data_IF_292068684484
#
_entry.id   IF_292068684484
#
_cell.length_a   1.000
_cell.length_b   1.000
_cell.length_c   1.000
_cell.angle_alpha   90.00
_cell.angle_beta   90.00
_cell.angle_gamma   90.00
#
_symmetry.space_group_name_H-M   'P 1'
#
loop_
_entity.id
_entity.type
_entity.pdbx_description
1 polymer ?
#
# COMPACT_ATOMS: atom_id res chain seq x y z
N UNK A 1 5.54 11.32 -21.24
CA UNK A 1 7.24 11.03 -21.31
C UNK A 1 7.97 11.62 -21.77
N UNK A 2 8.98 12.12 -21.49
CA UNK A 2 9.89 10.95 -20.72
C UNK A 2 9.10 10.76 -19.38
N UNK A 3 9.38 9.72 -18.44
CA UNK A 3 8.94 9.53 -16.90
C UNK A 3 10.74 9.31 -16.60
N UNK A 4 10.37 9.32 -14.91
CA UNK A 4 11.74 9.38 -14.36
C UNK A 4 11.78 8.30 -13.78
N UNK A 5 12.66 7.48 -13.68
CA UNK A 5 13.38 6.62 -12.11
C UNK A 5 14.83 7.29 -11.73
N UNK A 6 14.85 6.70 -10.62
CA UNK A 6 16.45 7.19 -9.86
C UNK A 6 17.27 6.38 -9.25
N UNK A 7 18.51 6.52 -10.40
CA UNK A 7 19.64 5.43 -10.01
C UNK A 7 19.95 5.85 -8.83
N UNK A 8 20.01 7.11 -8.00
CA UNK A 8 20.54 6.76 -6.33
C UNK A 8 19.74 6.20 -5.35
N UNK A 9 18.37 6.00 -5.86
CA UNK A 9 17.91 4.89 -4.67
C UNK A 9 17.87 3.41 -5.66
N UNK A 10 17.19 3.01 -6.68
CA UNK A 10 17.27 2.13 -6.91
C UNK A 10 18.66 0.85 -7.14
N UNK A 11 19.78 1.53 -7.58
CA UNK A 11 20.91 0.97 -7.83
C UNK A 11 21.57 0.60 -6.16
N UNK A 12 21.53 1.47 -5.20
CA UNK A 12 22.00 1.14 -3.70
C UNK A 12 20.72 0.33 -3.11
N UNK A 13 19.59 0.12 -3.53
CA UNK A 13 18.50 -0.60 -3.05
C UNK A 13 18.59 -2.23 -3.83
N UNK A 14 18.68 -2.28 -4.63
CA UNK A 14 18.80 -3.68 -5.79
C UNK A 14 20.19 -4.16 -4.85
N UNK A 15 21.55 -3.31 -4.63
CA UNK A 15 22.53 -4.25 -3.96
C UNK A 15 22.30 -4.61 -2.68
N UNK A 16 21.57 -3.76 -1.84
CA UNK A 16 21.04 -4.79 -0.56
C UNK A 16 20.40 -5.54 -0.59
N UNK A 17 19.35 -5.67 -1.49
CA UNK A 17 18.70 -7.06 -2.18
C UNK A 17 19.25 -8.27 -2.25
N UNK A 18 20.51 -8.48 -2.72
CA UNK A 18 21.45 -8.86 -3.43
C UNK A 18 21.53 -9.25 -4.70
N UNK A 19 21.14 -7.75 -5.19
CA UNK A 19 21.79 -8.04 -6.57
C UNK A 19 22.84 -8.04 -7.26
N UNK A 20 23.69 -8.30 -7.81
CA UNK A 20 25.22 -8.03 -8.23
C UNK A 20 25.51 -6.58 -8.95
N UNK A 21 26.16 -5.95 -8.22
CA UNK A 21 26.57 -4.59 -9.00
C UNK A 21 26.57 -4.42 -10.19
N UNK A 22 27.38 -5.34 -11.23
CA UNK A 22 26.85 -4.76 -12.85
C UNK A 22 25.46 -5.53 -13.17
N UNK A 23 25.07 -5.64 -12.59
CA UNK A 23 23.46 -6.20 -12.68
C UNK A 23 22.53 -4.87 -12.31
N UNK A 24 23.08 -4.41 -11.07
CA UNK A 24 22.39 -3.02 -10.55
C UNK A 24 22.12 -1.72 -11.33
N UNK A 25 23.60 -1.69 -12.05
CA UNK A 25 23.86 -0.89 -12.71
C UNK A 25 23.09 -1.01 -13.94
N UNK A 26 22.43 -1.64 -15.04
CA UNK A 26 21.89 -2.32 -15.83
C UNK A 26 20.23 -2.63 -15.53
N UNK A 27 19.82 -1.93 -14.89
CA UNK A 27 18.26 -1.86 -14.65
C UNK A 27 17.49 -1.40 -15.33
N UNK A 28 16.21 -1.67 -15.46
CA UNK A 28 15.30 -0.58 -16.14
C UNK A 28 14.27 -0.86 -15.72
N UNK A 29 13.59 0.05 -16.19
CA UNK A 29 12.03 0.11 -16.06
C UNK A 29 10.89 -0.80 -16.51
N UNK A 30 10.11 -1.57 -15.70
CA UNK A 30 9.47 -2.23 -16.62
C UNK A 30 8.32 -2.12 -16.81
N UNK A 31 6.65 -2.26 -17.79
CA UNK A 31 5.78 -2.22 -17.27
C UNK A 31 5.74 -0.03 -17.16
N UNK A 32 5.27 -0.03 -16.10
CA UNK A 32 4.74 1.17 -15.95
C UNK A 32 6.39 2.33 -14.73
N UNK A 33 6.55 2.10 -13.41
CA UNK A 33 7.60 2.57 -13.01
C UNK A 33 8.15 1.57 -12.32
N UNK A 34 7.88 -0.12 -11.87
CA UNK A 34 8.85 -1.13 -11.09
C UNK A 34 10.01 -1.30 -11.78
N UNK A 35 10.49 -1.58 -11.36
CA UNK A 35 12.46 -1.93 -11.98
C UNK A 35 12.35 -3.69 -11.86
N UNK A 36 13.60 -3.88 -12.94
CA UNK A 36 14.01 -4.89 -12.05
C UNK A 36 15.08 -4.89 -13.78
N UNK A 37 15.89 -6.07 -13.64
CA UNK A 37 17.08 -6.56 -14.41
C UNK A 37 16.73 -7.23 -15.70
N UNK A 38 16.92 -6.33 -17.11
CA UNK A 38 16.43 -6.80 -18.14
C UNK A 38 16.93 -8.16 -18.51
N UNK A 39 16.52 -9.39 -18.66
CA UNK A 39 17.08 -10.88 -19.03
C UNK A 39 17.46 -11.29 -17.96
N UNK A 40 17.42 -10.80 -16.75
CA UNK A 40 17.77 -11.88 -15.66
C UNK A 40 16.43 -11.87 -14.66
N UNK A 41 15.73 -11.38 -14.68
CA UNK A 41 14.29 -11.34 -13.43
C UNK A 41 13.02 -12.52 -13.78
N UNK A 42 12.41 -12.50 -12.77
CA UNK A 42 11.46 -13.23 -12.61
C UNK A 42 10.13 -12.22 -13.26
N UNK A 43 8.90 -13.13 -13.70
CA UNK A 43 8.13 -11.85 -13.63
C UNK A 43 7.43 -11.25 -12.92
N UNK A 44 7.28 -9.69 -12.80
CA UNK A 44 6.09 -8.93 -12.12
C UNK A 44 7.00 -8.93 -10.88
N UNK A 45 8.11 -8.06 -10.76
CA UNK A 45 8.50 -7.29 -10.36
C UNK A 45 7.79 -6.09 -9.48
N UNK A 46 6.44 -5.56 -10.43
CA UNK A 46 4.98 -5.64 -9.68
C UNK A 46 4.17 -5.99 -10.35
N UNK A 47 3.01 -6.09 -9.95
CA UNK A 47 1.89 -6.57 -10.22
C UNK A 47 1.36 -7.54 -9.92
N UNK A 48 1.34 -8.27 -8.27
CA UNK A 48 0.70 -9.66 -8.23
C UNK A 48 -0.69 -9.21 -7.48
N UNK A 49 -1.22 -9.46 -6.16
CA UNK A 49 -2.49 -8.95 -6.04
C UNK A 49 -2.54 -7.66 -5.47
N UNK A 50 -3.54 -7.19 -5.31
CA UNK A 50 -4.35 -5.42 -4.88
C UNK A 50 -5.06 -5.60 -3.55
N UNK A 51 -4.31 -4.95 -2.91
CA UNK A 51 -5.08 -4.68 -1.28
C UNK A 51 -5.81 -2.91 -1.26
N UNK A 52 -6.94 -3.02 -0.81
CA UNK A 52 -7.29 -1.89 -1.14
C UNK A 52 -7.42 -1.31 0.83
N UNK A 53 -6.45 -0.62 0.80
CA UNK A 53 -6.11 0.47 2.42
C UNK A 53 -7.39 0.97 2.92
N UNK A 54 -8.07 1.67 2.21
CA UNK A 54 -9.07 2.37 2.30
C UNK A 54 -10.27 1.18 3.31
N UNK A 55 -11.02 0.55 2.44
CA UNK A 55 -11.72 -0.89 3.05
C UNK A 55 -11.29 -1.31 3.95
N UNK A 56 -10.04 -1.75 4.17
CA UNK A 56 -8.95 -2.40 5.57
C UNK A 56 -9.15 -1.27 6.67
N UNK A 57 -9.46 0.06 6.39
CA UNK A 57 -9.05 0.87 7.29
C UNK A 57 -10.71 1.29 7.89
N UNK A 58 -11.91 1.16 6.84
CA UNK A 58 -12.82 1.02 7.50
C UNK A 58 -13.51 -0.21 8.12
N UNK A 59 -12.71 -1.15 7.89
CA UNK A 59 -13.03 -1.92 8.67
C UNK A 59 -12.41 -2.30 10.01
N UNK A 60 -10.90 -2.14 9.80
CA UNK A 60 -10.35 -1.51 11.54
C UNK A 60 -11.24 -0.66 12.08
N UNK A 61 -11.64 0.30 11.93
CA UNK A 61 -13.05 1.50 12.58
C UNK A 61 -13.78 0.98 12.71
N UNK A 62 -14.90 -0.39 12.29
CA UNK A 62 -16.03 -0.70 12.78
C UNK A 62 -15.86 -2.63 13.10
N UNK A 63 -15.20 -2.87 14.23
CA UNK A 63 -15.75 -3.96 14.39
C UNK A 63 -14.67 -5.40 13.37
N UNK A 64 -13.89 -4.83 12.09
CA UNK A 64 -13.96 -5.55 11.58
C UNK A 64 -14.60 -6.01 10.74
N UNK A 65 -15.73 -5.21 10.20
CA UNK A 65 -17.18 -5.19 9.01
C UNK A 65 -15.89 -4.21 8.13
N UNK A 66 -16.47 -5.07 6.57
CA UNK A 66 -16.08 -4.42 5.57
C UNK A 66 -17.20 -3.25 5.37
N UNK A 67 -17.20 -1.61 5.11
CA UNK A 67 -18.32 -1.56 5.26
C UNK A 67 -19.70 -1.40 3.72
N UNK A 68 -18.23 -2.14 2.66
CA UNK A 68 -19.21 -2.45 1.16
C UNK A 68 -20.02 -3.84 1.16
N UNK A 69 -19.74 -5.12 1.85
CA UNK A 69 -20.30 -5.97 1.71
C UNK A 69 -20.40 -6.43 2.68
N UNK A 70 -20.43 -5.69 4.16
CA UNK A 70 -21.09 -6.11 5.63
C UNK A 70 -20.20 -7.56 5.84
N UNK A 71 -19.52 -8.41 5.22
CA UNK A 71 -18.61 -9.68 5.60
C UNK A 71 -17.61 -9.17 7.01
N UNK A 72 -17.63 -9.49 8.39
CA UNK A 72 -16.81 -10.26 8.64
C UNK A 72 -15.30 -10.77 8.56
N UNK A 73 -14.15 -10.33 7.90
CA UNK A 73 -13.31 -11.03 7.89
C UNK A 73 -12.75 -11.50 9.36
N UNK A 74 -12.10 -10.94 9.61
CA UNK A 74 -11.53 -10.48 11.40
C UNK A 74 -11.80 -9.86 12.26
N UNK A 75 -12.95 -10.58 12.76
CA UNK A 75 -13.91 -9.60 13.63
C UNK A 75 -12.67 -9.09 15.03
N UNK A 76 -12.61 -7.71 15.24
CA UNK A 76 -12.33 -7.23 16.82
C UNK A 76 -13.71 -6.44 17.56
N UNK A 77 -13.17 -6.12 19.41
CA UNK A 77 -13.80 -5.68 19.82
C UNK A 77 -14.46 -4.30 19.63
N UNK A 78 -13.49 -3.56 18.89
CA UNK A 78 -13.67 -2.06 19.22
C UNK A 78 -14.22 -1.19 17.80
N UNK A 79 -15.14 -0.77 17.77
CA UNK A 79 -15.38 -0.29 16.60
C UNK A 79 -16.18 1.37 16.85
N UNK A 80 -16.28 2.32 16.03
CA UNK A 80 -16.60 3.73 16.15
C UNK A 80 -18.20 3.72 16.72
N UNK A 81 -18.51 2.76 16.14
CA UNK A 81 -20.58 2.43 16.57
C UNK A 81 -20.62 2.61 17.91
N UNK A 82 -19.82 1.75 18.55
CA UNK A 82 -19.22 1.74 20.28
C UNK A 82 -18.89 2.60 20.74
N UNK A 83 -18.25 3.53 20.30
CA UNK A 83 -17.25 4.37 21.02
C UNK A 83 -16.45 3.66 21.76
N UNK A 84 -16.03 2.62 21.72
CA UNK A 84 -15.36 1.77 22.74
C UNK A 84 -13.60 2.10 22.81
N UNK A 85 -13.01 2.95 21.73
CA UNK A 85 -11.85 3.41 21.79
C UNK A 85 -11.48 4.07 22.46
N UNK A 86 -10.46 3.76 23.46
CA UNK A 86 -9.95 4.65 24.66
C UNK A 86 -9.10 5.79 24.49
N UNK A 87 -8.13 5.64 22.95
CA UNK A 87 -7.43 6.34 22.34
C UNK A 87 -7.07 5.84 21.04
N UNK A 88 -6.56 6.62 20.21
CA UNK A 88 -6.30 6.73 18.89
C UNK A 88 -4.87 5.61 18.59
N UNK A 89 -3.79 5.00 19.72
CA UNK A 89 -2.73 3.86 19.72
C UNK A 89 -3.95 2.63 19.40
N UNK A 90 -4.97 2.67 19.97
CA UNK A 90 -5.91 1.29 19.74
C UNK A 90 -6.16 1.44 18.31
N UNK A 91 -7.14 2.40 17.36
CA UNK A 91 -6.87 2.12 16.42
C UNK A 91 -5.81 2.12 15.36
N UNK A 92 -4.61 2.04 16.01
CA UNK A 92 -3.49 1.81 15.51
C UNK A 92 -3.03 0.50 15.10
N UNK A 93 -3.14 -0.35 16.31
CA UNK A 93 -3.01 -1.33 16.80
C UNK A 93 -4.14 -2.26 15.96
N UNK A 94 -5.45 -2.18 16.10
CA UNK A 94 -6.45 -2.59 15.30
C UNK A 94 -5.90 -2.93 13.60
N UNK A 95 -5.23 -1.91 13.30
CA UNK A 95 -4.65 -1.21 12.03
C UNK A 95 -3.73 -2.29 11.65
N UNK A 96 -2.89 -2.81 12.40
CA UNK A 96 -1.94 -3.63 12.56
C UNK A 96 -1.72 -4.81 12.67
N UNK A 97 -3.27 -5.17 13.13
CA UNK A 97 -3.79 -6.75 13.38
C UNK A 97 -4.74 -6.53 11.66
N UNK A 98 -5.42 -5.95 11.42
CA UNK A 98 -6.38 -6.21 10.37
C UNK A 98 -5.14 -6.14 8.87
N UNK A 99 -4.20 -5.01 8.85
CA UNK A 99 -3.32 -5.20 7.56
C UNK A 99 -2.72 -6.29 7.61
N UNK A 100 -2.08 -7.13 8.64
CA UNK A 100 -1.35 -8.15 8.94
C UNK A 100 -2.07 -9.48 8.23
N UNK A 101 -3.36 -9.43 8.63
CA UNK A 101 -4.32 -10.61 8.51
C UNK A 101 -4.37 -10.50 6.61
N UNK A 102 -4.57 -9.06 6.12
CA UNK A 102 -5.34 -8.84 4.54
C UNK A 102 -3.92 -9.58 3.97
N UNK A 103 -2.82 -9.35 4.59
CA UNK A 103 -1.24 -9.65 3.50
C UNK A 103 -1.14 -10.65 3.48
N UNK A 104 -1.54 -11.90 5.15
CA UNK A 104 -1.32 -12.90 5.07
C UNK A 104 -2.47 -13.59 3.91
N UNK A 105 -3.74 -13.10 3.84
CA UNK A 105 -4.91 -13.56 2.65
C UNK A 105 -4.20 -13.55 1.46
N UNK A 106 -3.62 -12.15 1.12
CA UNK A 106 -3.18 -12.29 -0.65
C UNK A 106 -2.24 -12.60 -0.56
N UNK A 107 -1.34 -12.96 -0.12
CA UNK A 107 0.05 -14.18 -0.34
C UNK A 107 -0.88 -15.58 -0.04
N UNK A 108 -1.52 -15.95 0.36
CA UNK A 108 -2.35 -17.34 0.12
C UNK A 108 -2.72 -17.65 -0.80
N UNK A 109 -3.92 -16.57 -1.60
CA UNK A 109 -4.31 -16.48 -2.48
C UNK A 109 -3.43 -16.33 -4.16
N UNK A 110 -2.06 -15.44 -3.98
CA UNK A 110 -0.90 -15.29 -4.43
C UNK A 110 -0.70 -16.99 -5.04
N UNK A 111 -0.14 -17.54 -3.77
CA UNK A 111 0.71 -18.90 -3.69
C UNK A 111 -0.78 -20.07 -4.85
N UNK A 112 -1.64 -19.43 -4.45
CA UNK A 112 -2.53 -20.65 -5.51
C UNK A 112 -2.08 -20.35 -6.81
N UNK A 113 -2.52 -19.11 -7.02
CA UNK A 113 -2.86 -18.72 -8.52
C UNK A 113 -0.94 -18.81 -9.20
N UNK A 114 -0.25 -18.20 -8.75
CA UNK A 114 1.05 -18.35 -8.81
C UNK A 114 1.58 -20.26 -9.60
N UNK A 115 1.34 -21.18 -8.46
CA UNK A 115 1.33 -22.81 -8.58
C UNK A 115 0.52 -22.72 -9.73
N UNK A 116 -0.68 -22.41 -9.93
CA UNK A 116 -1.63 -22.94 -11.26
C UNK A 116 -1.13 -22.37 -12.45
N UNK A 117 -0.05 -20.94 -12.59
CA UNK A 117 0.03 -20.47 -13.93
C UNK A 117 1.60 -21.36 -13.93
N UNK A 118 2.30 -22.10 -13.06
CA UNK A 118 3.66 -22.67 -13.38
C UNK A 118 3.35 -24.24 -13.41
N UNK A 119 1.94 -24.95 -13.15
CA UNK A 119 1.64 -25.96 -13.28
C UNK A 119 0.92 -26.28 -15.42
N UNK A 120 0.39 -24.85 -15.51
CA UNK A 120 -0.90 -25.24 -16.83
C UNK A 120 -0.19 -24.49 -17.50
N UNK A 121 0.66 -23.23 -17.76
CA UNK A 121 1.03 -22.48 -18.64
C UNK A 121 2.29 -21.96 -18.95
N UNK A 122 2.91 -22.48 -19.30
CA UNK A 122 4.82 -22.62 -19.20
C UNK A 122 4.97 -21.50 -20.30
N UNK A 123 5.35 -20.46 -20.28
CA UNK A 123 6.03 -19.57 -21.36
C UNK A 123 7.07 -20.05 -21.73
N UNK A 124 6.72 -20.68 -22.86
CA UNK A 124 8.58 -21.79 -23.71
C UNK A 124 9.04 -20.38 -23.77
N UNK A 125 8.80 -19.41 -25.04
CA UNK A 125 9.93 -18.46 -25.82
C UNK A 125 10.28 -17.44 -24.27
N UNK A 126 9.94 -16.93 -23.65
CA UNK A 126 10.02 -15.93 -22.62
C UNK A 126 10.89 -16.31 -21.60
N UNK A 127 10.93 -18.15 -21.45
CA UNK A 127 12.01 -18.50 -20.20
C UNK A 127 13.10 -18.86 -21.24
N UNK A 128 13.00 -19.27 -22.51
CA UNK A 128 14.24 -19.45 -23.23
C UNK A 128 14.72 -18.17 -23.57
N UNK A 129 14.69 -16.81 -23.16
CA UNK A 129 15.19 -15.22 -22.87
C UNK A 129 15.70 -15.24 -21.86
N UNK A 130 15.61 -15.58 -20.68
CA UNK A 130 15.91 -15.30 -19.42
C UNK A 130 16.67 -15.72 -18.85
N UNK A 131 17.83 -15.29 -18.40
CA UNK A 131 18.94 -16.15 -17.62
C UNK A 131 18.60 -16.52 -16.07
N UNK A 132 18.78 -17.79 -16.05
CA UNK A 132 19.18 -18.76 -16.58
C UNK A 132 18.46 -20.30 -16.49
N UNK A 133 16.97 -19.37 -16.97
CA UNK A 133 16.04 -20.74 -17.25
C UNK A 133 16.79 -21.97 -18.76
N UNK A 134 17.06 -22.17 -19.67
CA UNK A 134 17.73 -22.84 -20.16
C UNK A 134 19.19 -23.36 -19.28
N UNK A 135 19.85 -23.19 -18.84
CA UNK A 135 20.79 -23.55 -18.09
C UNK A 135 20.19 -24.76 -17.02
N UNK A 136 19.30 -24.52 -16.24
CA UNK A 136 18.27 -24.80 -15.14
C UNK A 136 17.13 -25.84 -15.90
N UNK A 137 16.94 -25.60 -17.08
CA UNK A 137 16.37 -27.15 -18.10
C UNK A 137 14.91 -26.63 -17.19
N UNK A 138 14.53 -25.27 -16.67
CA UNK A 138 12.87 -24.81 -16.06
C UNK A 138 12.34 -23.91 -16.67
N UNK A 139 10.91 -23.26 -16.34
CA UNK A 139 10.53 -21.72 -16.67
C UNK A 139 10.78 -20.84 -15.88
N UNK A 140 10.50 -19.84 -16.31
CA UNK A 140 10.69 -18.38 -14.91
C UNK A 140 9.62 -18.96 -14.62
N UNK A 141 8.48 -19.16 -14.17
CA UNK A 141 7.88 -19.45 -12.94
C UNK A 141 7.94 -20.81 -11.97
N UNK A 142 9.05 -21.53 -12.32
CA UNK A 142 9.17 -22.77 -12.33
C UNK A 142 10.74 -22.53 -11.39
N UNK A 143 11.53 -21.52 -11.01
CA UNK A 143 12.42 -20.69 -11.13
C UNK A 143 14.08 -20.91 -11.55
N UNK A 144 13.58 -20.64 -12.77
CA UNK A 144 14.61 -20.57 -14.02
C UNK A 144 15.27 -18.82 -13.83
N UNK A 145 14.68 -17.98 -13.37
CA UNK A 145 15.71 -16.47 -13.68
C UNK A 145 16.49 -16.68 -12.29
N UNK A 146 17.66 -15.50 -12.82
CA UNK A 146 18.42 -15.25 -12.10
C UNK A 146 18.15 -15.18 -10.84
N UNK A 147 16.73 -13.82 -10.81
CA UNK A 147 16.49 -13.04 -9.82
C UNK A 147 15.04 -12.77 -9.56
N UNK A 148 13.91 -13.66 -8.51
CA UNK A 148 12.85 -13.13 -8.17
C UNK A 148 12.52 -12.64 -6.89
N UNK A 149 12.28 -10.92 -7.47
CA UNK A 149 10.85 -10.64 -6.34
C UNK A 149 9.92 -9.72 -6.78
N UNK A 150 8.90 -10.01 -5.83
CA UNK A 150 7.56 -9.76 -6.73
C UNK A 150 7.22 -8.78 -5.68
N UNK A 151 5.89 -7.95 -6.34
CA UNK A 151 5.66 -7.05 -5.17
C UNK A 151 3.92 -7.34 -5.50
N UNK A 152 2.46 -6.98 -4.71
CA UNK A 152 1.70 -6.64 -4.73
C UNK A 152 1.37 -4.87 -4.77
N UNK A 153 0.07 -4.73 -5.27
CA UNK A 153 -0.07 -3.40 -4.78
C UNK A 153 -1.35 -3.05 -4.36
N UNK A 154 -0.52 -1.72 -3.50
CA UNK A 154 -1.32 -1.43 -2.13
C UNK A 154 -2.33 -0.21 -2.71
N UNK A 155 -3.44 -0.09 -2.62
CA UNK A 155 -4.49 1.05 -3.25
C UNK A 155 -4.84 2.38 -1.97
N UNK A 156 -5.07 3.29 -2.48
CA UNK A 156 -5.66 4.29 -1.27
C UNK A 156 -4.20 4.55 0.09
N UNK A 157 -3.14 5.10 -0.59
CA UNK A 157 -2.15 5.64 -0.06
C UNK A 157 -2.60 7.39 0.71
N UNK A 158 -2.99 7.62 -0.18
CA UNK A 158 -3.17 9.01 0.58
C UNK A 158 -4.63 9.14 1.23
N UNK A 159 -5.62 8.13 1.12
CA UNK A 159 -6.66 7.67 1.69
C UNK A 159 -6.07 7.55 3.00
N UNK A 160 -5.98 6.48 3.07
CA UNK A 160 -5.23 5.90 4.95
C UNK A 160 -4.51 7.10 5.57
N UNK A 161 -3.73 7.71 5.04
CA UNK A 161 -3.30 8.59 5.79
C UNK A 161 -3.92 10.05 6.30
N UNK A 162 -4.65 10.43 5.36
CA UNK A 162 -5.64 11.64 5.30
C UNK A 162 -6.70 10.76 6.32
N UNK A 163 -7.26 9.60 6.09
CA UNK A 163 -8.51 9.14 6.95
C UNK A 163 -7.58 8.97 8.41
N UNK A 164 -6.52 8.25 8.61
CA UNK A 164 -6.39 8.48 10.20
C UNK A 164 -5.83 9.61 11.23
N UNK A 165 -5.29 10.65 9.51
CA UNK A 165 -4.95 12.02 11.05
C UNK A 165 -6.21 12.42 10.68
N UNK A 166 -7.48 12.69 10.37
CA UNK A 166 -8.75 13.06 10.82
C UNK A 166 -9.29 12.62 11.60
N UNK A 167 -8.94 11.38 11.85
CA UNK A 167 -9.58 10.13 13.10
C UNK A 167 -8.67 11.00 14.39
N UNK A 168 -7.61 10.66 14.07
CA UNK A 168 -6.59 11.07 15.29
C UNK A 168 -6.88 12.55 16.09
N UNK A 169 -6.88 13.39 15.04
CA UNK A 169 -6.91 14.94 15.40
C UNK A 169 -8.64 15.49 15.72
N UNK A 170 -9.57 15.53 15.34
CA UNK A 170 -10.57 15.52 15.21
C UNK A 170 -11.61 14.57 16.70
N UNK A 171 -11.44 13.21 16.20
CA UNK A 171 -12.03 12.71 17.19
C UNK A 171 -11.21 12.46 18.72
N UNK A 172 -9.60 12.02 18.90
CA UNK A 172 -8.90 11.86 19.91
C UNK A 172 -8.34 13.24 20.49
N UNK A 173 -7.16 13.69 19.42
CA UNK A 173 -6.58 14.78 20.33
C UNK A 173 -7.58 16.07 20.59
N UNK A 174 -8.78 16.17 19.78
CA UNK A 174 -9.42 17.60 20.17
C UNK A 174 -11.00 16.93 20.77
N UNK A 175 -11.18 15.79 20.58
CA UNK A 175 -12.59 15.21 21.19
C UNK A 175 -14.18 16.31 20.54
N UNK A 176 -13.27 16.93 19.25
CA UNK A 176 -14.18 17.72 18.38
C UNK A 176 -15.34 16.79 17.68
N UNK A 177 -15.75 15.90 17.30
CA UNK A 177 -16.29 14.89 16.54
C UNK A 177 -16.65 13.43 17.56
N UNK A 178 -17.80 12.98 18.00
CA UNK A 178 -17.97 11.57 18.45
C UNK A 178 -17.56 10.27 17.91
N UNK A 179 -16.98 9.26 18.13
CA UNK A 179 -17.08 8.28 17.73
C UNK A 179 -18.24 7.92 17.03
N UNK A 180 -18.89 7.83 17.70
CA UNK A 180 -20.54 7.26 17.17
C UNK A 180 -20.88 7.93 15.94
N UNK A 181 -21.01 9.31 16.19
CA UNK A 181 -21.24 10.65 15.32
C UNK A 181 -20.54 10.33 14.15
N UNK A 182 -19.46 10.22 13.95
CA UNK A 182 -18.46 9.87 12.53
C UNK A 182 -18.72 8.47 12.28
N UNK A 183 -18.93 7.59 13.48
CA UNK A 183 -19.60 6.02 11.78
C UNK A 183 -20.59 6.39 11.51
N UNK A 184 -21.38 6.96 12.20
CA UNK A 184 -23.22 7.51 11.89
C UNK A 184 -22.96 8.08 10.32
N UNK A 185 -22.33 9.41 10.42
CA UNK A 185 -22.04 9.98 9.39
C UNK A 185 -21.01 9.49 7.88
N UNK A 186 -20.24 8.10 8.58
CA UNK A 186 -19.91 7.44 7.49
C UNK A 186 -21.09 6.38 6.75
N UNK A 187 -21.35 5.77 7.56
CA UNK A 187 -22.58 4.91 7.37
C UNK A 187 -23.87 5.58 6.24
N UNK A 188 -24.31 7.02 7.06
CA UNK A 188 -24.75 7.60 5.63
C UNK A 188 -24.45 8.36 4.65
N UNK A 189 -22.96 8.07 4.30
CA UNK A 189 -22.29 8.66 3.17
C UNK A 189 -22.59 10.55 3.41
N UNK A 190 -22.34 11.18 4.77
CA UNK A 190 -22.43 12.42 4.88
C UNK A 190 -23.57 12.45 4.37
N UNK A 191 -24.87 11.85 4.18
CA UNK A 191 -25.95 12.53 3.69
C UNK A 191 -26.74 13.64 4.43
N UNK A 192 -27.49 14.35 4.16
CA UNK A 192 -28.04 16.03 4.90
C UNK A 192 -27.06 16.99 5.22
N UNK A 193 -27.51 18.17 5.64
CA UNK A 193 -26.64 19.40 5.72
C UNK A 193 -25.82 18.97 6.95
N UNK A 194 -26.13 18.45 8.15
CA UNK A 194 -25.36 18.01 9.39
C UNK A 194 -24.21 17.53 9.26
N UNK A 195 -23.95 16.06 8.55
CA UNK A 195 -23.23 15.42 8.17
C UNK A 195 -22.34 15.92 7.06
N UNK A 196 -22.98 16.56 6.03
CA UNK A 196 -22.04 17.70 5.12
C UNK A 196 -21.42 18.66 5.97
N UNK A 197 -21.50 19.76 6.79
CA UNK A 197 -20.79 20.07 7.63
C UNK A 197 -19.30 19.30 8.48
N UNK A 198 -19.84 18.26 8.96
CA UNK A 198 -18.96 17.21 9.60
C UNK A 198 -18.23 16.80 8.53
N UNK A 199 -18.53 16.24 7.21
CA UNK A 199 -17.63 16.16 6.25
C UNK A 199 -16.63 17.44 5.61
N UNK A 200 -17.07 18.44 5.49
CA UNK A 200 -16.15 20.16 5.54
C UNK A 200 -14.92 19.94 6.95
N UNK A 201 -15.56 19.87 7.80
CA UNK A 201 -14.61 19.63 9.58
C UNK A 201 -13.38 18.88 8.74
N UNK A 202 -13.72 17.38 8.58
CA UNK A 202 -12.57 16.65 8.09
C UNK A 202 -11.84 17.11 7.13
N UNK A 203 -12.63 17.55 6.00
CA UNK A 203 -11.36 18.01 4.92
C UNK A 203 -10.48 18.76 5.27
N UNK A 204 -11.10 20.17 5.59
CA UNK A 204 -10.36 21.15 5.96
C UNK A 204 -10.08 21.24 7.32
N UNK A 205 -10.54 20.55 8.54
CA UNK A 205 -10.25 20.76 9.70
C UNK A 205 -8.94 19.56 10.30
N UNK A 206 -8.50 19.14 9.34
CA UNK A 206 -7.51 18.05 9.62
C UNK A 206 -6.06 18.19 8.50
N UNK A 207 -5.20 17.89 8.84
CA UNK A 207 -3.77 17.90 7.68
C UNK A 207 -4.09 16.81 6.89
N UNK A 208 -3.61 16.67 5.48
CA UNK A 208 -3.35 16.30 4.32
C UNK A 208 -2.12 16.17 3.57
N UNK A 209 -2.24 14.52 3.81
CA UNK A 209 -0.90 14.00 2.75
C UNK A 209 -0.30 14.83 1.75
N UNK A 210 0.76 15.69 1.48
CA UNK A 210 1.23 16.09 0.19
C UNK A 210 1.14 17.67 0.82
N UNK A 211 1.55 18.04 1.89
CA UNK A 211 2.05 19.19 2.15
C UNK A 211 2.83 19.82 3.59
N UNK A 212 3.90 19.03 3.59
CA UNK A 212 5.07 18.68 4.13
C UNK A 212 4.72 19.01 5.78
N UNK A 213 3.80 17.77 5.88
CA UNK A 213 3.18 18.00 7.47
C UNK A 213 3.50 16.43 8.29
N UNK A 214 4.48 16.69 8.91
CA UNK A 214 5.15 15.28 9.43
C UNK A 214 4.24 14.82 10.63
N UNK A 215 2.92 15.74 10.69
CA UNK A 215 1.67 14.89 11.56
C UNK A 215 0.63 13.79 10.90
N UNK A 216 0.94 14.26 9.59
CA UNK A 216 0.12 13.09 8.53
C UNK A 216 1.34 12.58 8.00
N UNK A 217 2.07 12.69 7.58
CA UNK A 217 3.11 12.06 6.87
C UNK A 217 3.76 10.97 7.58
N UNK A 218 4.31 11.04 8.40
CA UNK A 218 4.73 10.53 9.58
C UNK A 218 4.10 8.93 9.80
N UNK A 219 2.49 9.58 10.34
CA UNK A 219 1.60 8.64 10.42
C UNK A 219 1.23 7.84 9.59
N UNK A 220 1.11 8.23 8.09
CA UNK A 220 1.23 7.28 7.36
C UNK A 220 2.44 6.60 6.97
N UNK A 221 3.29 6.84 7.21
CA UNK A 221 4.75 6.07 6.98
C UNK A 221 4.74 4.70 8.09
N UNK A 222 4.13 5.11 9.38
CA UNK A 222 4.01 4.53 10.11
C UNK A 222 2.62 3.15 10.06
N UNK A 223 1.83 3.72 9.49
CA UNK A 223 0.41 2.91 8.86
C UNK A 223 0.97 1.81 7.93
N UNK A 224 1.82 2.45 7.04
CA UNK A 224 2.17 1.45 5.76
C UNK A 224 3.54 0.77 6.22
N UNK A 225 4.14 1.14 7.11
CA UNK A 225 5.15 -0.15 7.70
C UNK A 225 5.53 -0.99 7.86
N UNK A 226 3.65 -1.09 9.10
CA UNK A 226 3.41 -2.92 9.41
C UNK A 226 2.86 -3.32 7.99
N UNK A 227 2.53 -3.03 7.15
CA UNK A 227 2.58 -4.11 5.99
C UNK A 227 3.78 -4.62 5.24
N UNK A 228 4.92 -3.57 5.41
CA UNK A 228 5.85 -3.76 4.79
C UNK A 228 6.52 -4.58 5.82
N UNK A 229 6.73 -4.29 7.32
CA UNK A 229 7.16 -5.69 7.90
C UNK A 229 6.35 -7.04 8.38
N UNK A 230 5.29 -7.28 7.68
CA UNK A 230 4.49 -8.01 7.66
C UNK A 230 5.26 -9.03 6.67
N UNK A 231 5.21 -8.23 5.15
CA UNK A 231 6.09 -9.26 3.92
C UNK A 231 7.36 -9.90 4.61
N UNK A 232 8.40 -9.30 5.27
CA UNK A 232 9.05 -10.14 5.54
C UNK A 232 8.84 -11.17 6.21
N UNK A 233 7.79 -11.84 6.73
CA UNK A 233 7.48 -13.10 7.24
C UNK A 233 7.70 -13.82 5.84
N UNK A 234 7.04 -13.31 4.78
CA UNK A 234 6.70 -14.39 3.89
C UNK A 234 7.97 -14.40 2.81
N UNK A 235 8.07 -15.48 2.19
CA UNK A 235 8.88 -16.19 0.99
C UNK A 235 7.82 -15.83 -0.30
N UNK A 236 8.28 -15.70 -1.66
CA UNK A 236 7.44 -16.20 -2.83
C UNK A 236 7.54 -17.68 -3.50
N UNK A 237 6.73 -18.20 -3.85
CA UNK A 237 6.78 -19.24 -4.64
C UNK A 237 7.91 -19.92 -5.29
N UNK A 238 9.03 -18.92 -5.70
CA UNK A 238 10.36 -19.94 -6.07
C UNK A 238 11.29 -19.04 -5.40
N UNK A 239 11.29 -19.29 -4.05
CA UNK A 239 12.07 -19.10 -2.82
C UNK A 239 12.97 -20.47 -2.81
N UNK A 240 13.89 -20.20 -2.79
CA UNK A 240 14.90 -21.73 -2.71
C UNK A 240 14.59 -22.68 -3.61
N UNK A 241 14.47 -22.81 -5.07
CA UNK A 241 14.56 -22.64 -6.33
C UNK A 241 15.06 -22.75 -7.07
N UNK A 242 16.15 -22.04 -7.62
CA UNK A 242 17.22 -21.31 -7.82
C UNK A 242 16.99 -20.02 -8.13
N UNK A 243 16.06 -18.84 -7.69
CA UNK A 243 16.52 -18.00 -7.97
C UNK A 243 16.93 -16.59 -6.62
N UNK A 244 18.17 -15.76 -6.55
CA UNK A 244 18.13 -15.56 -6.19
C UNK A 244 17.26 -14.32 -5.18
N UNK A 245 17.02 -14.45 -3.90
CA UNK A 245 15.54 -13.24 -3.64
C UNK A 245 14.78 -14.36 -2.94
N UNK A 246 13.77 -13.98 -4.07
CA UNK A 246 12.12 -15.26 -3.72
C UNK A 246 11.66 -14.52 -2.90
N UNK A 247 12.12 -13.24 -2.30
CA UNK A 247 11.06 -12.41 -1.45
C UNK A 247 9.81 -11.34 -2.02
N UNK A 248 9.08 -11.05 -1.49
CA UNK A 248 8.49 -9.62 -1.48
C UNK A 248 8.93 -8.39 -1.03
N UNK A 249 8.12 -7.42 -1.82
CA UNK A 249 8.55 -5.59 -1.51
C UNK A 249 7.31 -5.07 -1.68
N UNK A 250 6.80 -4.05 -0.99
CA UNK A 250 5.80 -3.03 -1.65
C UNK A 250 5.60 -2.10 -3.15
N UNK A 251 4.65 -2.11 -2.99
CA UNK A 251 4.72 -1.37 -4.37
C UNK A 251 2.99 -0.49 -4.98
N UNK A 252 3.15 0.53 -5.18
CA UNK A 252 2.25 1.65 -5.06
C UNK A 252 2.17 2.21 -6.53
N UNK A 253 2.58 1.08 -7.46
CA UNK A 253 2.56 1.59 -8.51
C UNK A 253 0.63 0.76 -9.34
N UNK A 254 -0.41 1.25 -8.46
CA UNK A 254 -1.52 1.05 -9.11
C UNK A 254 -2.65 1.09 -10.00
N UNK A 255 -1.99 1.97 -11.22
CA UNK A 255 -2.91 1.99 -12.35
C UNK A 255 -3.77 2.54 -12.09
N UNK A 256 -5.03 2.56 -12.85
CA UNK A 256 -6.07 3.40 -12.67
C UNK A 256 -7.23 2.56 -11.66
N UNK A 257 -6.21 1.50 -11.10
CA UNK A 257 -7.27 0.52 -9.78
C UNK A 257 -7.86 1.70 -8.88
N UNK A 258 -7.08 2.84 -8.16
CA UNK A 258 -8.11 3.65 -7.64
C UNK A 258 -9.00 4.02 -8.34
N UNK A 259 -10.11 4.01 -9.27
CA UNK A 259 -11.38 4.31 -9.89
C UNK A 259 -12.33 3.12 -9.10
N UNK A 260 -11.97 2.15 -9.83
CA UNK A 260 -13.03 0.83 -9.78
C UNK A 260 -12.28 0.62 -8.00
N UNK A 261 -11.60 0.41 -7.74
CA UNK A 261 -11.57 0.44 -5.58
C UNK A 261 -12.24 1.57 -5.27
N UNK A 262 -12.36 2.75 -5.47
CA UNK A 262 -13.08 3.61 -5.19
C UNK A 262 -14.74 3.39 -5.16
N UNK A 263 -15.05 3.06 -6.48
CA UNK A 263 -16.28 2.58 -6.58
C UNK A 263 -16.99 1.96 -5.46
N UNK A 264 -16.19 0.36 -5.22
CA UNK A 264 -16.21 0.01 -4.22
C UNK A 264 -15.78 -0.16 -2.70
N UNK A 265 -15.82 1.32 -2.41
CA UNK A 265 -15.43 1.44 -1.27
C UNK A 265 -16.34 2.78 -0.50
N UNK A 266 -17.04 2.34 0.91
CA UNK A 266 -17.52 3.76 1.34
C UNK A 266 -17.33 4.83 1.64
N UNK A 267 -17.78 5.62 2.24
CA UNK A 267 -17.29 7.13 2.64
C UNK A 267 -16.35 6.71 3.73
N UNK A 268 -15.76 7.66 3.54
CA UNK A 268 -13.73 7.70 4.32
C UNK A 268 -13.66 8.88 5.24
N UNK A 269 -13.31 8.07 6.58
CA UNK A 269 -12.85 9.56 7.40
C UNK A 269 -12.24 10.85 6.60
N UNK A 270 -11.44 10.89 5.70
CA UNK A 270 -10.88 11.74 5.04
C UNK A 270 -11.53 12.74 4.27
N UNK A 271 -12.96 12.56 4.11
CA UNK A 271 -14.02 13.06 3.77
C UNK A 271 -14.75 12.70 2.47
N UNK A 272 -13.87 12.04 1.90
CA UNK A 272 -14.34 11.13 0.43
C UNK A 272 -15.96 10.50 0.83
N UNK A 273 -16.56 10.90 -0.19
CA UNK A 273 -17.74 10.23 -0.44
C UNK A 273 -17.59 8.52 -1.18
N UNK A 274 -18.99 8.22 -0.10
CA UNK A 274 -18.93 6.35 -1.33
C UNK A 274 -18.62 6.79 -2.65
N UNK A 275 -18.05 5.61 -3.18
CA UNK A 275 -18.13 4.96 -4.71
C UNK A 275 -16.86 6.03 -5.53
N UNK A 276 -16.71 7.38 -5.19
CA UNK A 276 -15.82 8.45 -5.70
C UNK A 276 -14.38 7.87 -5.78
N UNK A 277 -13.72 8.00 -6.65
CA UNK A 277 -12.66 7.36 -6.77
C UNK A 277 -11.39 7.53 -5.71
N UNK A 278 -10.53 6.43 -5.21
CA UNK A 278 -9.44 7.01 -4.16
C UNK A 278 -8.06 7.51 -5.06
N UNK A 279 -7.41 7.95 -4.16
CA UNK A 279 -6.18 8.60 -4.76
C UNK A 279 -5.16 8.07 -5.64
N UNK A 280 -4.46 7.76 -6.61
CA UNK A 280 -3.75 6.82 -7.56
C UNK A 280 -2.42 7.04 -7.43
N UNK A 281 -2.23 5.65 -7.02
CA UNK A 281 -0.55 5.61 -6.41
C UNK A 281 0.05 6.14 -4.91
N UNK A 282 1.09 6.76 -4.90
CA UNK A 282 1.25 7.23 -3.80
C UNK A 282 1.19 9.07 -3.88
N UNK A 283 0.54 9.63 -4.58
CA UNK A 283 -0.30 10.81 -4.56
C UNK A 283 -0.50 11.55 -3.86
N UNK A 284 -0.81 12.74 -3.56
CA UNK A 284 -1.56 13.64 -2.58
C UNK A 284 -3.02 13.25 -3.34
N UNK A 285 -4.20 12.94 -2.32
CA UNK A 285 -5.45 13.32 -2.74
C UNK A 285 -5.73 14.60 -3.89
N UNK A 286 -6.59 14.36 -4.37
CA UNK A 286 -6.94 15.60 -5.16
C UNK A 286 -7.40 16.49 -4.56
N UNK A 287 -6.46 17.60 -4.61
CA UNK A 287 -7.32 19.17 -4.39
C UNK A 287 -7.14 19.08 -2.51
N UNK A 288 -6.16 18.35 -2.40
CA UNK A 288 -5.85 18.71 -0.75
C UNK A 288 -4.22 18.72 -0.74
N UNK A 289 -3.35 18.91 -1.69
CA UNK A 289 -1.95 19.46 -1.83
C UNK A 289 -2.17 21.30 -2.19
N UNK A 290 -1.86 21.53 -1.02
CA UNK A 290 -2.30 23.18 -1.29
C UNK A 290 -0.63 24.33 -0.93
N UNK A 291 0.42 23.39 -0.68
CA UNK A 291 1.32 24.05 -0.58
C UNK A 291 2.91 23.72 -1.66
N UNK A 292 1.99 23.58 -3.29
CA UNK A 292 2.93 23.64 -4.10
C UNK A 292 3.63 22.01 -4.32
N UNK A 293 4.65 21.98 -5.33
CA UNK A 293 5.22 20.63 -5.38
C UNK A 293 6.33 20.32 -4.91
N UNK A 294 6.88 21.52 -4.19
CA UNK A 294 7.94 21.35 -3.61
C UNK A 294 7.53 20.57 -1.70
N UNK A 295 6.56 20.91 -1.52
CA UNK A 295 5.81 20.42 -0.40
C UNK A 295 5.60 18.98 -0.52
N UNK A 296 5.03 18.33 -1.66
CA UNK A 296 4.50 17.36 -2.59
C UNK A 296 5.89 16.13 -2.25
N UNK A 297 6.90 17.18 -2.71
CA UNK A 297 8.13 16.19 -3.30
C UNK A 297 9.05 15.64 -1.75
N UNK A 298 8.54 16.67 -0.46
CA UNK A 298 9.19 16.89 0.70
C UNK A 298 8.70 15.46 1.94
N UNK A 299 8.41 14.18 1.18
CA UNK A 299 7.91 13.08 2.02
C UNK A 299 8.87 12.50 2.43
N UNK A 300 9.78 12.13 4.16
CA UNK A 300 10.50 11.80 4.69
C UNK A 300 11.62 12.50 4.54
N UNK A 301 11.89 13.29 3.57
CA UNK A 301 13.11 14.34 3.51
C UNK A 301 13.86 14.89 4.73
N UNK A 302 13.32 15.66 5.50
CA UNK A 302 13.44 16.01 6.48
C UNK A 302 14.20 14.89 8.20
N UNK A 303 14.24 13.77 7.56
CA UNK A 303 14.31 12.45 8.66
C UNK A 303 15.94 12.66 7.87
N UNK A 304 16.08 12.67 6.57
CA UNK A 304 17.81 12.74 5.45
C UNK A 304 18.37 13.91 6.50
N UNK A 305 18.04 14.30 6.91
CA UNK A 305 18.20 15.80 7.17
C UNK A 305 19.10 16.07 8.73
N UNK A 306 18.62 15.05 9.40
CA UNK A 306 18.39 14.59 10.67
C UNK A 306 19.86 12.91 11.42
N UNK A 307 20.35 12.54 9.87
CA UNK A 307 21.67 11.74 10.24
C UNK A 307 21.16 10.62 10.90
N UNK A 308 19.51 9.77 10.63
CA UNK A 308 19.39 8.45 11.01
C UNK A 308 19.19 7.90 9.60
N UNK A 309 20.54 6.87 9.00
CA UNK A 309 20.59 5.97 8.29
C UNK A 309 19.27 4.93 8.14
N UNK A 310 18.56 5.05 9.02
CA UNK A 310 17.37 3.76 8.60
C UNK A 310 15.98 4.47 8.35
N UNK A 311 15.59 5.37 8.16
CA UNK A 311 14.85 5.84 7.51
C UNK A 311 14.07 6.03 5.92
N UNK A 312 15.37 5.71 5.19
CA UNK A 312 15.19 5.78 3.93
C UNK A 312 14.69 5.34 2.86
N UNK A 313 14.45 4.09 3.29
CA UNK A 313 13.20 2.70 2.34
C UNK A 313 11.85 2.83 2.62
N UNK A 314 11.30 3.61 2.51
CA UNK A 314 9.73 3.35 2.32
C UNK A 314 8.99 3.67 1.22
#
# INVERSE_FOLDING_TARGET
MPAFNNDEIVIPEFIKLGIEPQDAYDYAAIGCIETAVGGKWGYRCTGMSFINFARVMLATLEGGRDATSGQVFLPQEHALSKGNFANFDQVLADWDRQIRYYTRKSIEIEYVVDTMLEENVHDILCSALVDDCIERAKSIKQGGAKYDWVSGLQVGIANLGNSLAAVKKLVFDQGAIGQQELAKALAEDFDGLTHEQLRQRLINGAPKYGNDDDSVDELLARAYQTYIDELKQYHNPRYGRGPIGGNYYAGTSSISANVPFGAQTMATPDGRKAHTPLAEGASPASGTDHLGPTAVYQFGGQAADRGDPRRRAA
#
